data_IF_276164846549
#
_entry.id   IF_276164846549
#
_cell.length_a   1.000
_cell.length_b   1.000
_cell.length_c   1.000
_cell.angle_alpha   90.00
_cell.angle_beta   90.00
_cell.angle_gamma   90.00
#
_symmetry.space_group_name_H-M   'P 1'
#
loop_
_entity.id
_entity.type
_entity.pdbx_description
1 polymer ?
#
# COMPACT_ATOMS: atom_id res chain seq x y z
N UNK A 1 14.49 -36.76 -14.97
CA UNK A 1 15.15 -35.11 -15.12
C UNK A 1 15.62 -34.82 -13.53
N UNK A 2 16.61 -34.83 -13.23
CA UNK A 2 16.21 -33.63 -12.35
C UNK A 2 15.76 -32.29 -11.64
N UNK A 3 15.10 -32.04 -11.25
CA UNK A 3 14.37 -30.81 -10.73
C UNK A 3 15.20 -29.89 -10.83
N UNK A 4 14.70 -28.92 -11.82
CA UNK A 4 15.92 -27.78 -10.93
C UNK A 4 15.15 -26.99 -9.98
N UNK A 5 16.22 -27.26 -8.71
CA UNK A 5 15.70 -26.64 -7.86
C UNK A 5 16.36 -24.94 -7.83
N UNK A 6 15.50 -24.14 -7.74
CA UNK A 6 15.28 -23.09 -7.69
C UNK A 6 16.72 -22.26 -6.72
N UNK A 7 17.30 -21.10 -7.19
CA UNK A 7 18.12 -20.69 -5.84
C UNK A 7 17.09 -19.53 -5.34
N UNK A 8 17.71 -19.34 -4.31
CA UNK A 8 17.06 -18.27 -2.87
C UNK A 8 16.93 -16.87 -3.88
N UNK A 9 17.65 -16.22 -5.24
CA UNK A 9 17.50 -14.80 -5.64
C UNK A 9 16.57 -14.86 -6.80
N UNK A 10 16.46 -16.82 -7.41
CA UNK A 10 15.00 -16.84 -8.56
C UNK A 10 13.69 -16.72 -7.40
N UNK A 11 13.84 -17.21 -6.22
CA UNK A 11 12.53 -17.19 -5.86
C UNK A 11 12.50 -16.09 -4.84
N UNK A 12 13.00 -15.23 -4.86
CA UNK A 12 12.83 -13.65 -4.55
C UNK A 12 12.28 -13.04 -5.35
N UNK A 13 12.78 -12.89 -6.84
CA UNK A 13 12.19 -12.37 -8.13
C UNK A 13 11.01 -12.78 -8.16
N UNK A 14 10.57 -14.39 -8.10
CA UNK A 14 9.43 -14.98 -7.99
C UNK A 14 8.54 -14.48 -7.06
N UNK A 15 8.86 -14.06 -5.84
CA UNK A 15 8.31 -13.52 -4.89
C UNK A 15 7.52 -12.60 -4.99
N UNK A 16 8.17 -11.50 -5.41
CA UNK A 16 7.72 -9.93 -6.23
C UNK A 16 6.84 -9.93 -7.35
N UNK A 17 7.08 -10.84 -8.10
CA UNK A 17 6.08 -11.11 -9.15
C UNK A 17 4.87 -11.65 -8.88
N UNK A 18 5.15 -12.11 -7.97
CA UNK A 18 3.13 -13.15 -7.24
C UNK A 18 2.64 -11.51 -6.55
N UNK A 19 3.48 -10.75 -5.96
CA UNK A 19 2.61 -9.40 -5.80
C UNK A 19 2.12 -8.51 -6.60
N UNK A 20 3.36 -8.43 -7.58
CA UNK A 20 2.72 -7.40 -8.71
C UNK A 20 1.48 -8.22 -9.53
N UNK A 21 1.86 -9.26 -10.14
CA UNK A 21 0.28 -10.14 -10.24
C UNK A 21 -0.68 -10.01 -9.56
N UNK A 22 -0.79 -9.88 -8.11
CA UNK A 22 -1.86 -10.12 -7.26
C UNK A 22 -2.48 -8.95 -7.32
N UNK A 23 -1.41 -7.68 -7.00
CA UNK A 23 -1.97 -6.49 -7.30
C UNK A 23 -3.07 -5.96 -9.02
N UNK A 24 -1.99 -6.10 -9.73
CA UNK A 24 -2.75 -6.05 -10.93
C UNK A 24 -4.34 -7.07 -10.90
N UNK A 25 -3.73 -8.35 -10.76
CA UNK A 25 -5.21 -9.00 -11.12
C UNK A 25 -6.37 -8.88 -10.28
N UNK A 26 -6.22 -8.08 -9.14
CA UNK A 26 -7.41 -7.59 -7.87
C UNK A 26 -7.65 -6.44 -8.49
N UNK A 27 -6.79 -5.53 -8.63
CA UNK A 27 -7.13 -4.26 -9.36
C UNK A 27 -7.99 -4.21 -10.51
N UNK A 28 -7.50 -4.97 -11.41
CA UNK A 28 -8.32 -5.25 -12.82
C UNK A 28 -9.61 -5.93 -12.52
N UNK A 29 -10.07 -6.89 -11.63
CA UNK A 29 -11.02 -7.65 -11.06
C UNK A 29 -12.00 -6.25 -10.56
N UNK A 30 -11.49 -5.89 -9.35
CA UNK A 30 -12.88 -4.55 -8.83
C UNK A 30 -12.92 -3.42 -9.86
N UNK A 31 -11.93 -2.48 -10.55
CA UNK A 31 -11.93 -1.95 -11.88
C UNK A 31 -13.84 -2.64 -12.94
N UNK A 32 -13.38 -3.24 -13.18
CA UNK A 32 -14.62 -4.37 -13.98
C UNK A 32 -15.35 -4.88 -13.06
N UNK A 33 -15.43 -4.62 -11.76
CA UNK A 33 -17.43 -4.78 -11.06
C UNK A 33 -17.47 -3.50 -10.94
N UNK A 34 -16.84 -2.30 -11.08
CA UNK A 34 -17.02 -1.37 -11.13
C UNK A 34 -16.86 -0.46 -8.98
N UNK A 35 -16.18 -1.39 -8.75
CA UNK A 35 -15.80 -1.23 -6.91
C UNK A 35 -15.00 0.24 -7.03
N UNK A 36 -15.29 0.86 -5.87
CA UNK A 36 -14.34 2.09 -6.27
C UNK A 36 -13.33 1.14 -4.37
N UNK A 37 -12.09 1.38 -5.09
CA UNK A 37 -11.08 1.29 -4.15
C UNK A 37 -9.80 2.16 -4.44
N UNK A 38 -8.64 1.62 -3.56
CA UNK A 38 -7.39 2.63 -3.69
C UNK A 38 -6.52 1.66 -3.40
N UNK A 39 -5.23 1.56 -4.42
CA UNK A 39 -4.25 1.04 -4.08
C UNK A 39 -3.50 2.15 -2.54
N UNK A 40 -3.42 1.13 -1.41
CA UNK A 40 -2.73 2.24 -0.49
C UNK A 40 -0.75 1.39 0.22
N UNK A 41 -0.96 1.66 0.95
CA UNK A 41 0.20 0.49 1.83
C UNK A 41 1.51 0.88 1.47
N UNK A 42 2.58 -0.07 1.10
CA UNK A 42 3.74 -0.27 0.56
C UNK A 42 3.52 -0.45 -0.88
N UNK A 43 2.89 -0.91 -1.66
CA UNK A 43 2.72 -1.06 -3.27
C UNK A 43 2.39 0.87 -3.79
N UNK A 44 1.50 1.32 -2.93
CA UNK A 44 1.16 2.80 -3.13
C UNK A 44 2.69 3.50 -2.60
N UNK A 45 3.22 3.15 -2.40
CA UNK A 45 4.63 4.24 -1.89
C UNK A 45 5.29 3.88 -3.28
N UNK A 46 5.93 2.48 -3.59
CA UNK A 46 6.22 2.04 -4.83
C UNK A 46 5.87 2.85 -6.00
N UNK A 47 4.69 2.83 -6.25
CA UNK A 47 3.95 3.53 -7.33
C UNK A 47 4.40 5.09 -7.43
N UNK A 48 4.61 5.78 -6.45
CA UNK A 48 4.79 7.27 -6.29
C UNK A 48 6.38 7.22 -6.40
N UNK A 49 7.41 6.98 -5.35
CA UNK A 49 8.69 6.39 -5.67
C UNK A 49 8.92 6.49 -7.09
N UNK A 50 8.65 5.19 -7.65
CA UNK A 50 8.98 4.58 -9.20
C UNK A 50 9.25 6.14 -10.10
N UNK A 51 7.93 6.82 -10.02
CA UNK A 51 7.93 7.75 -10.77
C UNK A 51 8.84 8.70 -10.45
N UNK A 52 9.91 8.70 -9.78
CA UNK A 52 10.87 9.48 -9.47
C UNK A 52 12.04 8.40 -9.88
N UNK A 53 12.60 7.78 -8.94
CA UNK A 53 13.38 7.40 -8.82
C UNK A 53 13.13 5.57 -8.63
N UNK A 54 12.78 4.89 -9.85
CA UNK A 54 12.88 3.09 -9.58
C UNK A 54 14.02 2.81 -8.60
N UNK A 55 15.14 3.44 -8.96
CA UNK A 55 16.16 2.66 -7.40
C UNK A 55 15.72 2.92 -5.94
N UNK A 56 14.75 4.00 -5.89
CA UNK A 56 14.65 3.98 -4.51
C UNK A 56 14.05 3.60 -3.99
N UNK A 57 13.01 2.53 -4.75
CA UNK A 57 11.98 1.56 -4.51
C UNK A 57 12.09 0.30 -3.87
N UNK A 58 11.35 0.40 -2.96
CA UNK A 58 11.27 -1.03 -2.12
C UNK A 58 10.08 -1.66 -1.98
N UNK A 59 10.24 -3.15 -2.20
CA UNK A 59 9.21 -4.19 -2.01
C UNK A 59 8.44 -4.57 -0.92
N UNK A 60 7.20 -4.81 -1.30
CA UNK A 60 6.40 -5.23 -0.27
C UNK A 60 5.61 -6.45 -0.57
N UNK A 61 5.67 -7.70 0.23
CA UNK A 61 4.99 -8.74 0.18
C UNK A 61 3.11 -8.98 -0.05
N UNK A 62 2.72 -8.27 0.15
CA UNK A 62 1.21 -7.78 0.30
C UNK A 62 0.57 -7.05 -0.62
N UNK A 63 -0.40 -6.81 -0.63
CA UNK A 63 -1.59 -5.84 -1.28
C UNK A 63 -2.43 -5.33 -0.26
N UNK A 64 -2.20 -3.92 0.15
CA UNK A 64 -3.29 -2.98 0.92
C UNK A 64 -4.13 -2.40 0.09
N UNK A 65 -5.53 -2.42 0.02
CA UNK A 65 -6.57 -1.53 -0.68
C UNK A 65 -7.27 -0.99 0.53
N UNK A 66 -7.58 0.32 0.28
CA UNK A 66 -8.72 1.12 0.78
C UNK A 66 -10.13 0.66 -0.08
N UNK A 67 -10.89 0.81 0.34
CA UNK A 67 -12.49 0.35 0.32
C UNK A 67 -13.22 0.92 0.51
N UNK A 68 -14.45 0.96 0.80
CA UNK A 68 -15.88 1.77 1.52
C UNK A 68 -16.17 0.00 2.42
N UNK A 69 -16.73 0.41 3.37
CA UNK A 69 -17.13 -0.81 4.67
C UNK A 69 -18.07 -1.32 4.05
N UNK A 70 -19.07 -0.32 3.39
CA UNK A 70 -20.35 -1.33 2.58
C UNK A 70 -20.31 -1.80 1.82
N UNK A 71 -19.31 -1.86 0.61
CA UNK A 71 -18.68 -2.66 -0.16
C UNK A 71 -17.88 -3.46 -0.37
N UNK A 72 -17.70 -4.54 0.68
CA UNK A 72 -16.94 -5.67 1.56
C UNK A 72 -17.41 -6.94 0.81
N UNK A 73 -18.62 -6.75 0.61
CA UNK A 73 -19.31 -8.40 0.12
C UNK A 73 -19.30 -7.65 -1.84
N UNK A 74 -18.88 -6.99 -2.21
CA UNK A 74 -18.95 -6.31 -3.38
C UNK A 74 -17.30 -6.26 -3.97
N UNK A 75 -16.52 -6.41 -2.83
CA UNK A 75 -15.14 -6.77 -3.26
C UNK A 75 -15.25 -7.76 -3.61
N UNK A 76 -15.33 -8.97 -2.38
CA UNK A 76 -15.03 -9.91 -2.25
C UNK A 76 -15.71 -10.70 -3.86
N UNK A 77 -16.84 -10.43 -4.12
CA UNK A 77 -18.05 -11.18 -5.11
C UNK A 77 -17.05 -10.85 -6.51
N UNK A 78 -16.02 -9.70 -6.60
CA UNK A 78 -15.18 -9.11 -7.53
C UNK A 78 -14.39 -10.36 -7.65
N UNK A 79 -13.73 -10.73 -6.45
CA UNK A 79 -12.31 -11.13 -6.36
C UNK A 79 -13.15 -12.89 -6.60
N UNK A 80 -14.15 -13.37 -6.56
CA UNK A 80 -14.37 -14.54 -6.39
C UNK A 80 -14.35 -15.90 -7.56
N UNK A 81 -14.15 -15.16 -8.44
CA UNK A 81 -14.47 -15.82 -9.63
C UNK A 81 -12.98 -16.51 -10.05
N UNK A 82 -11.50 -15.19 -9.33
CA UNK A 82 -10.46 -15.55 -9.47
C UNK A 82 -9.99 -16.70 -8.50
N UNK A 83 -10.69 -17.45 -7.31
CA UNK A 83 -10.13 -18.41 -6.59
C UNK A 83 -9.89 -17.33 -5.44
N UNK A 84 -10.10 -16.01 -5.09
CA UNK A 84 -9.76 -15.41 -3.77
C UNK A 84 -10.35 -15.89 -2.54
N UNK A 85 -9.75 -16.47 -1.47
CA UNK A 85 -10.61 -16.76 -0.63
C UNK A 85 -10.49 -15.54 0.50
N UNK A 86 -11.98 -15.12 1.10
CA UNK A 86 -12.33 -14.16 2.23
C UNK A 86 -11.24 -15.08 3.07
N UNK A 87 -10.56 -14.42 3.96
CA UNK A 87 -10.56 -15.19 5.59
C UNK A 87 -10.63 -13.82 6.21
N UNK A 88 -11.81 -13.68 6.90
CA UNK A 88 -11.92 -12.95 8.34
C UNK A 88 -11.01 -12.96 9.66
N UNK A 89 -10.20 -11.62 9.77
CA UNK A 89 -9.82 -11.80 11.16
C UNK A 89 -11.19 -10.66 12.26
N UNK A 90 -10.95 -10.79 13.61
CA UNK A 90 -11.22 -9.76 14.72
C UNK A 90 -11.48 -8.18 14.24
N UNK A 91 -10.30 -8.03 13.58
CA UNK A 91 -9.67 -6.63 13.30
C UNK A 91 -9.89 -6.27 11.71
N UNK A 92 -10.02 -7.03 10.43
CA UNK A 92 -9.58 -6.92 9.29
C UNK A 92 -9.98 -7.53 8.52
N UNK A 93 -10.05 -7.66 6.91
CA UNK A 93 -10.70 -8.96 6.11
C UNK A 93 -8.93 -9.06 4.94
N UNK A 94 -8.87 -9.94 4.71
CA UNK A 94 -7.94 -10.21 4.03
C UNK A 94 -8.33 -11.09 3.07
N UNK A 95 -7.77 -10.94 1.68
CA UNK A 95 -8.40 -12.18 0.24
C UNK A 95 -7.11 -12.55 0.00
N UNK A 96 -6.94 -14.21 0.41
CA UNK A 96 -5.68 -15.12 0.35
C UNK A 96 -6.29 -15.32 -1.78
N UNK A 97 -4.60 -15.52 -2.02
CA UNK A 97 -4.88 -15.61 -3.27
C UNK A 97 -4.41 -17.21 -3.30
N UNK A 98 -4.86 -17.70 -4.29
CA UNK A 98 -4.78 -19.45 -4.48
C UNK A 98 -3.68 -19.44 -4.95
N UNK A 99 -2.90 -18.86 -5.55
CA UNK A 99 -1.08 -19.15 -5.44
C UNK A 99 -0.40 -19.62 -4.80
N UNK A 100 -0.98 -18.44 -3.65
CA UNK A 100 0.08 -17.89 -2.09
C UNK A 100 -1.02 -17.70 -1.28
N UNK A 101 -1.59 -18.61 -0.91
CA UNK A 101 -2.64 -18.68 0.25
C UNK A 101 -1.77 -18.30 1.62
N UNK A 102 -0.94 -17.53 1.64
CA UNK A 102 -0.58 -17.06 3.64
C UNK A 102 -1.30 -15.39 3.58
N UNK A 103 -1.54 -15.10 4.63
CA UNK A 103 -2.07 -14.28 5.18
C UNK A 103 -1.24 -13.08 5.75
N UNK A 104 0.18 -13.31 5.26
CA UNK A 104 1.24 -12.12 5.66
C UNK A 104 1.47 -11.88 3.85
N UNK A 105 1.14 -12.32 2.91
CA UNK A 105 1.14 -12.03 1.02
C UNK A 105 -0.31 -11.46 0.81
N UNK A 106 -1.30 -12.00 1.27
CA UNK A 106 -2.93 -11.76 0.65
C UNK A 106 -2.98 -9.73 0.70
N UNK A 107 -4.38 -9.99 -0.32
CA UNK A 107 -4.87 -8.80 0.28
C UNK A 107 -5.51 -8.07 1.44
N UNK A 108 -5.06 -6.74 2.47
CA UNK A 108 -5.77 -6.62 3.18
C UNK A 108 -6.60 -5.47 2.99
N UNK A 109 -7.96 -5.44 3.14
CA UNK A 109 -8.66 -4.44 3.23
C UNK A 109 -8.77 -3.67 4.48
N UNK A 110 -8.79 -2.04 3.86
CA UNK A 110 -8.53 -0.85 5.13
C UNK A 110 -9.72 -0.40 4.45
N UNK A 111 -10.74 0.09 5.91
CA UNK A 111 -11.97 0.84 5.14
C UNK A 111 -11.92 2.60 5.34
N UNK A 112 -12.25 3.23 4.39
CA UNK A 112 -12.12 4.31 4.28
C UNK A 112 -13.10 5.28 5.20
N UNK A 113 -12.57 6.45 5.56
CA UNK A 113 -12.89 7.27 6.71
C UNK A 113 -12.60 6.88 8.24
N UNK A 114 -12.70 5.77 8.47
CA UNK A 114 -12.47 5.28 9.63
C UNK A 114 -11.05 4.75 10.39
N UNK A 115 -10.92 4.79 11.60
CA UNK A 115 -9.59 4.66 12.04
C UNK A 115 -9.02 3.54 11.86
N UNK A 116 -8.19 3.29 11.38
CA UNK A 116 -7.44 1.47 11.28
C UNK A 116 -7.23 1.12 12.43
N UNK A 117 -7.35 1.84 13.51
CA UNK A 117 -6.92 1.46 15.21
C UNK A 117 -7.73 2.24 16.08
N UNK A 118 -8.48 1.89 17.01
CA UNK A 118 -9.09 3.09 18.01
C UNK A 118 -8.19 4.19 18.67
N UNK A 119 -6.75 3.74 18.96
CA UNK A 119 -5.79 4.78 19.05
C UNK A 119 -5.11 5.84 18.03
N UNK A 120 -5.50 5.53 16.69
CA UNK A 120 -4.73 6.24 15.17
C UNK A 120 -5.59 7.59 15.81
N UNK A 121 -4.40 8.42 15.45
CA UNK A 121 -4.89 10.03 15.30
C UNK A 121 -6.49 10.30 14.68
N UNK A 122 -5.78 10.40 13.23
CA UNK A 122 -6.74 10.53 11.97
C UNK A 122 -7.07 9.12 11.66
N UNK A 123 -8.65 9.24 11.06
CA UNK A 123 -9.36 8.19 10.39
C UNK A 123 -8.00 8.04 9.12
N UNK A 124 -8.59 6.62 8.45
CA UNK A 124 -8.06 6.48 7.11
C UNK A 124 -8.34 7.58 6.14
N UNK A 125 -7.81 7.69 5.00
CA UNK A 125 -8.42 8.91 3.97
C UNK A 125 -9.41 8.76 2.98
N UNK A 126 -10.58 9.47 2.76
CA UNK A 126 -11.75 9.48 1.60
C UNK A 126 -11.03 8.19 0.72
N UNK A 127 -11.93 7.68 -0.29
CA UNK A 127 -11.70 7.65 -1.65
C UNK A 127 -11.79 8.24 -2.54
N UNK A 128 -12.57 9.70 -2.00
CA UNK A 128 -12.46 10.78 -3.06
C UNK A 128 -11.12 11.42 -3.08
N UNK A 129 -9.83 11.01 -2.49
CA UNK A 129 -8.57 11.30 -2.73
C UNK A 129 -7.34 10.43 -3.06
N UNK A 130 -8.36 9.28 -4.16
CA UNK A 130 -7.89 8.70 -4.98
C UNK A 130 -7.11 8.97 -6.21
N UNK A 131 -6.25 8.61 -6.64
CA UNK A 131 -6.11 8.98 -8.25
C UNK A 131 -5.84 7.96 -9.33
N UNK A 132 -5.53 8.05 -10.32
CA UNK A 132 -5.70 6.84 -11.14
C UNK A 132 -4.13 7.12 -11.80
N UNK A 133 -2.88 5.87 -11.47
CA UNK A 133 -1.66 5.73 -11.31
C UNK A 133 -1.53 5.45 -12.59
N UNK A 134 -0.23 5.59 -13.24
CA UNK A 134 0.25 5.25 -14.87
C UNK A 134 0.10 3.91 -15.02
N UNK A 135 0.16 3.09 -13.84
CA UNK A 135 -0.29 1.68 -14.16
C UNK A 135 -1.87 1.26 -14.12
N UNK A 136 -2.74 2.29 -14.09
CA UNK A 136 -4.04 2.00 -14.78
C UNK A 136 -4.83 1.43 -13.34
N UNK A 137 -4.43 1.44 -12.47
CA UNK A 137 -5.29 1.71 -11.29
C UNK A 137 -5.37 2.70 -10.06
N UNK A 138 -6.41 2.60 -9.46
CA UNK A 138 -6.65 3.71 -8.43
C UNK A 138 -5.60 3.23 -7.09
N UNK A 139 -5.04 4.40 -7.42
CA UNK A 139 -3.76 4.25 -5.90
C UNK A 139 -4.04 5.77 -4.94
N UNK A 140 -3.91 5.71 -3.69
CA UNK A 140 -4.18 6.93 -2.90
C UNK A 140 -3.10 8.24 -3.34
N UNK A 141 -3.58 9.46 -3.41
CA UNK A 141 -3.14 10.54 -3.88
C UNK A 141 -1.73 10.66 -2.67
N UNK A 142 -0.38 11.13 -2.70
CA UNK A 142 0.74 11.17 -2.24
C UNK A 142 0.21 12.05 -0.92
N UNK A 143 -0.60 13.14 -1.10
CA UNK A 143 -0.48 13.91 0.58
C UNK A 143 -1.48 13.24 1.45
N UNK A 144 -2.61 11.99 0.51
CA UNK A 144 -3.32 11.51 1.64
C UNK A 144 -2.66 10.39 2.24
N UNK A 145 -1.66 9.34 1.33
CA UNK A 145 -1.17 8.72 1.66
C UNK A 145 0.32 8.99 2.44
N UNK A 146 1.36 10.19 2.20
CA UNK A 146 1.85 11.03 3.48
C UNK A 146 0.67 11.31 4.84
N UNK A 147 -0.36 10.92 5.10
CA UNK A 147 -1.22 11.45 5.95
C UNK A 147 -1.53 9.92 6.73
N UNK A 148 -1.72 9.12 5.79
CA UNK A 148 -1.99 7.68 6.27
C UNK A 148 -0.38 7.25 7.24
N UNK A 149 0.34 6.99 5.90
CA UNK A 149 1.66 6.66 6.99
C UNK A 149 2.40 7.21 7.89
N UNK A 150 1.82 8.46 8.08
CA UNK A 150 2.33 9.16 9.66
C UNK A 150 1.80 8.93 10.01
N UNK A 151 0.06 9.21 10.38
CA UNK A 151 -1.34 8.01 11.06
C UNK A 151 -0.53 6.71 11.81
N UNK A 152 0.05 6.05 10.82
CA UNK A 152 0.38 4.53 11.58
C UNK A 152 1.53 5.00 12.07
N UNK A 153 2.49 5.53 11.46
CA UNK A 153 3.96 5.61 12.36
C UNK A 153 4.84 4.19 12.81
N UNK A 154 4.44 3.45 11.85
CA UNK A 154 5.65 1.97 12.23
C UNK A 154 6.79 2.37 11.96
N UNK A 155 7.51 1.87 11.97
CA UNK A 155 9.38 1.32 11.50
C UNK A 155 9.47 1.58 10.07
N UNK A 156 8.09 0.33 9.53
CA UNK A 156 8.13 0.67 8.05
C UNK A 156 7.26 1.73 7.47
N UNK A 157 6.51 2.69 7.98
CA UNK A 157 6.04 3.71 7.57
C UNK A 157 7.32 4.65 7.70
N UNK A 158 7.71 4.79 8.85
CA UNK A 158 9.27 5.75 8.92
C UNK A 158 10.08 5.61 7.63
N UNK A 159 10.41 4.76 7.32
CA UNK A 159 11.13 3.72 6.34
C UNK A 159 10.60 4.74 4.85
N UNK A 160 9.25 4.27 4.54
CA UNK A 160 8.86 4.98 3.26
C UNK A 160 8.49 6.25 3.60
N UNK A 161 8.15 7.14 4.45
CA UNK A 161 8.10 8.68 4.36
C UNK A 161 9.93 9.05 4.24
N UNK A 162 10.98 8.38 4.71
CA UNK A 162 12.74 8.75 4.17
C UNK A 162 12.56 8.33 2.50
N UNK A 163 12.07 7.30 2.12
CA UNK A 163 12.22 6.98 0.77
C UNK A 163 11.48 7.94 -0.13
N UNK A 164 10.38 8.83 0.53
CA UNK A 164 9.59 9.34 -0.20
C UNK A 164 10.05 11.15 0.10
N UNK A 165 10.84 11.59 0.96
CA UNK A 165 11.55 12.31 1.16
C UNK A 165 13.51 12.46 0.42
N UNK A 166 13.77 11.23 0.68
CA UNK A 166 14.63 11.19 -0.16
C UNK A 166 14.34 11.55 -1.88
N UNK A 167 13.25 11.19 -2.08
CA UNK A 167 13.33 11.12 -3.93
C UNK A 167 12.64 12.32 -4.48
N UNK A 168 12.63 13.60 -3.25
CA UNK A 168 11.62 14.60 -3.51
C UNK A 168 10.47 14.51 -3.67
N UNK A 169 9.42 13.76 -3.26
CA UNK A 169 8.10 13.93 -3.32
C UNK A 169 7.28 14.47 -2.04
N UNK A 170 8.05 14.88 -0.74
CA UNK A 170 7.48 15.63 0.01
C UNK A 170 8.28 16.89 -0.19
N UNK A 171 7.00 17.89 -0.66
CA UNK A 171 7.67 19.26 -1.23
C UNK A 171 7.14 20.11 0.12
N UNK A 172 7.26 21.42 0.17
CA UNK A 172 6.10 22.91 1.16
C UNK A 172 4.88 22.45 0.87
N UNK A 173 4.66 21.94 -0.61
CA UNK A 173 3.23 22.27 -0.98
C UNK A 173 2.25 20.99 0.34
N UNK A 174 3.12 20.09 -0.25
CA UNK A 174 2.45 18.67 0.29
C UNK A 174 2.66 18.32 1.90
N UNK A 175 3.83 19.06 1.85
CA UNK A 175 4.12 19.38 3.99
C UNK A 175 2.75 20.35 4.60
N UNK A 176 2.41 21.76 3.65
CA UNK A 176 1.21 22.08 3.79
C UNK A 176 -0.03 22.00 4.16
N UNK A 177 -0.76 20.46 3.58
CA UNK A 177 -1.49 19.67 3.58
C UNK A 177 -1.47 19.36 5.06
N UNK A 178 -0.80 18.46 6.03
CA UNK A 178 -0.16 17.95 7.25
C UNK A 178 -0.83 18.71 8.53
N UNK A 179 -1.64 18.03 9.29
CA UNK A 179 -2.06 18.49 10.49
C UNK A 179 -0.96 19.07 11.00
N UNK A 180 -0.85 19.30 12.32
CA UNK A 180 -0.07 19.92 13.31
C UNK A 180 0.81 18.87 13.67
N UNK A 181 0.39 17.58 14.32
CA UNK A 181 0.24 16.49 14.98
C UNK A 181 1.06 15.33 13.74
N UNK A 182 0.58 15.41 12.76
CA UNK A 182 1.22 14.69 11.48
C UNK A 182 2.50 15.37 11.44
N UNK A 183 2.54 16.83 11.06
CA UNK A 183 3.95 17.50 10.81
C UNK A 183 5.28 17.10 12.00
N UNK A 184 4.67 17.48 13.08
CA UNK A 184 5.56 17.14 14.21
C UNK A 184 6.19 15.56 14.08
N UNK A 185 5.46 14.64 13.80
CA UNK A 185 5.87 13.70 13.48
C UNK A 185 6.51 12.93 12.22
N UNK A 186 6.62 14.06 11.40
CA UNK A 186 7.44 14.21 9.83
C UNK A 186 8.68 14.48 10.38
N UNK A 187 8.69 15.74 11.07
CA UNK A 187 9.99 16.10 11.72
C UNK A 187 10.94 15.36 12.15
N UNK A 188 10.39 14.23 13.25
CA UNK A 188 10.78 13.55 13.65
C UNK A 188 11.58 12.22 12.94
N UNK A 189 11.17 12.15 11.62
CA UNK A 189 11.61 10.83 10.67
C UNK A 189 12.99 12.07 10.29
N UNK A 190 12.62 13.42 9.64
CA UNK A 190 13.69 14.18 9.20
C UNK A 190 15.10 14.49 10.02
N UNK A 191 14.67 14.46 11.41
CA UNK A 191 15.89 14.61 12.37
C UNK A 191 16.95 13.22 12.42
N UNK A 192 16.11 12.29 11.75
CA UNK A 192 17.03 10.94 11.77
C UNK A 192 17.61 10.49 10.55
N UNK A 193 17.66 11.61 9.53
CA UNK A 193 18.04 11.34 8.29
C UNK A 193 19.36 11.74 8.21
N UNK A 194 20.90 10.94 8.35
CA UNK A 194 22.08 11.00 8.07
C UNK A 194 22.31 12.13 6.60
N UNK A 195 22.98 13.12 7.27
CA UNK A 195 23.15 13.92 5.59
C UNK A 195 23.97 13.68 4.89
N UNK A 196 24.96 12.73 5.79
CA UNK A 196 25.71 11.84 5.12
C UNK A 196 25.30 10.16 3.79
N UNK A 197 23.98 10.47 4.57
CA UNK A 197 23.44 9.20 3.60
C UNK A 197 22.79 9.79 1.72
N UNK A 198 23.51 9.73 1.14
CA UNK A 198 22.98 10.28 -0.32
C UNK A 198 21.98 9.59 -0.81
N UNK A 199 20.75 10.56 -0.79
CA UNK A 199 19.16 10.50 -1.25
C UNK A 199 19.55 10.49 -2.69
#
# INVERSE_FOLDING_TARGET
MPMLVSTPFQEYVMAMDRVLRRLRTVTAALDAAGVRYAVIGGNAVATWVAERNPAATRTTKDVDLLVEYDDVERVVAAVDSLGFRRDDDRRSVILLDPEDPDRKSGVHLVWAGRRVRPSSLHPAPSLDEAVRSREGYLVLSLPALLRMKLTAFRDIDRVHIRDMLGVGLIDAAVEATLPADLLARQREIQATIDPDDDL
#
